data_IF_066944383898
#
_entry.id   IF_066944383898
#
_cell.length_a   1.000
_cell.length_b   1.000
_cell.length_c   1.000
_cell.angle_alpha   90.00
_cell.angle_beta   90.00
_cell.angle_gamma   90.00
#
_symmetry.space_group_name_H-M   'P 1'
#
loop_
_entity.id
_entity.type
_entity.pdbx_description
1 polymer ?
#
# COMPACT_ATOMS: atom_id res chain seq x y z
N UNK A 1 -3.67 -17.34 -11.36
CA UNK A 1 -5.04 -15.91 -10.99
C UNK A 1 -4.11 -16.07 -9.37
N UNK A 2 -3.18 -15.27 -8.83
CA UNK A 2 -2.80 -15.64 -7.65
C UNK A 2 -2.51 -13.38 -7.51
N UNK A 3 -3.53 -13.35 -5.99
CA UNK A 3 -3.75 -12.37 -5.87
C UNK A 3 -2.32 -11.84 -5.30
N UNK A 4 -1.82 -10.41 -5.50
CA UNK A 4 -0.60 -10.08 -5.00
C UNK A 4 -0.77 -8.99 -3.59
N UNK A 5 0.49 -8.89 -2.91
CA UNK A 5 0.35 -7.59 -1.60
C UNK A 5 1.54 -7.00 -1.72
N UNK A 6 0.91 -5.42 -1.62
CA UNK A 6 2.02 -5.05 -1.66
C UNK A 6 1.87 -3.80 -0.46
N UNK A 7 3.08 -3.70 0.57
CA UNK A 7 3.20 -2.84 1.50
C UNK A 7 3.81 -1.50 0.87
N UNK A 8 2.53 -0.40 1.71
CA UNK A 8 2.64 1.10 1.37
C UNK A 8 3.55 2.00 2.01
N UNK A 9 4.44 1.55 2.38
CA UNK A 9 5.33 2.53 3.58
C UNK A 9 5.06 4.24 3.27
N UNK A 10 4.83 4.60 4.43
CA UNK A 10 4.66 6.29 4.73
C UNK A 10 5.74 6.68 5.60
N UNK A 11 6.00 8.19 5.48
CA UNK A 11 7.20 8.62 6.53
C UNK A 11 6.37 10.15 6.93
N UNK A 12 5.89 10.45 8.03
CA UNK A 12 5.69 11.92 8.33
C UNK A 12 4.18 11.97 7.58
N UNK A 13 3.45 11.08 7.53
CA UNK A 13 2.15 10.98 7.03
C UNK A 13 2.03 11.39 5.30
N UNK A 14 3.18 11.06 4.74
CA UNK A 14 2.96 10.79 3.22
C UNK A 14 3.99 9.39 2.48
N UNK A 15 3.42 9.24 1.65
CA UNK A 15 3.99 7.68 0.60
C UNK A 15 4.94 8.04 0.52
N UNK A 16 5.95 7.59 0.59
CA UNK A 16 7.45 7.35 -0.27
C UNK A 16 7.17 6.65 -1.44
N UNK A 17 8.18 7.21 -2.56
CA UNK A 17 7.86 7.11 -3.77
C UNK A 17 8.01 5.59 -4.35
N UNK A 18 9.10 4.91 -3.51
CA UNK A 18 9.10 3.49 -3.73
C UNK A 18 7.99 2.62 -3.06
N UNK A 19 7.05 2.92 -2.27
CA UNK A 19 5.64 2.63 -1.70
C UNK A 19 4.46 2.63 -3.62
N UNK A 20 5.08 3.80 -4.13
CA UNK A 20 4.31 3.46 -5.38
C UNK A 20 4.80 2.59 -6.26
N UNK A 21 5.81 2.67 -6.24
CA UNK A 21 6.67 1.77 -7.40
C UNK A 21 6.19 0.25 -7.21
N UNK A 22 6.71 0.18 -5.61
CA UNK A 22 6.24 -1.23 -5.11
C UNK A 22 4.63 -1.87 -5.37
N UNK A 23 3.43 -0.93 -5.41
CA UNK A 23 2.29 -1.27 -5.77
C UNK A 23 1.89 -1.48 -7.36
N UNK A 24 3.24 -0.59 -7.86
CA UNK A 24 3.09 -0.69 -9.32
C UNK A 24 3.61 -1.97 -10.17
N UNK A 25 4.38 -2.46 -9.48
CA UNK A 25 5.50 -3.69 -9.44
C UNK A 25 4.36 -5.16 -9.11
N UNK A 26 3.34 -4.67 -7.65
CA UNK A 26 2.60 -5.55 -7.41
C UNK A 26 1.58 -6.13 -9.00
N UNK A 27 1.17 -4.85 -9.60
CA UNK A 27 0.02 -4.86 -10.57
C UNK A 27 0.68 -5.70 -11.79
N UNK A 28 2.18 -5.23 -12.07
CA UNK A 28 2.74 -6.57 -13.16
C UNK A 28 2.91 -7.88 -12.62
N UNK A 29 3.15 -7.58 -11.96
CA UNK A 29 3.20 -9.33 -10.98
C UNK A 29 1.72 -10.19 -11.21
N UNK A 30 1.22 -9.24 -10.52
CA UNK A 30 -0.40 -10.08 -9.98
C UNK A 30 -1.31 -9.79 -11.99
N UNK A 31 -0.53 -9.89 -12.83
CA UNK A 31 -0.75 -9.51 -14.17
C UNK A 31 -0.33 -10.85 -14.68
N UNK A 32 1.19 -10.91 -14.81
CA UNK A 32 1.81 -12.21 -15.41
C UNK A 32 1.47 -13.35 -14.66
N UNK A 33 0.81 -13.17 -13.28
CA UNK A 33 0.21 -14.41 -12.72
C UNK A 33 -1.38 -14.78 -12.93
N UNK A 34 -1.72 -14.13 -14.11
CA UNK A 34 -3.14 -14.32 -14.77
C UNK A 34 -4.44 -13.62 -13.88
N UNK A 35 -4.22 -12.37 -13.71
CA UNK A 35 -4.99 -11.29 -13.65
C UNK A 35 -5.46 -10.91 -12.14
N UNK A 36 -4.93 -11.34 -11.06
CA UNK A 36 -5.19 -11.03 -9.71
C UNK A 36 -5.69 -9.72 -9.30
N UNK A 37 -5.93 -9.61 -8.08
CA UNK A 37 -6.07 -8.68 -7.08
C UNK A 37 -4.70 -8.05 -6.88
N UNK A 38 -4.58 -6.83 -6.91
CA UNK A 38 -3.48 -5.90 -6.09
C UNK A 38 -4.05 -5.66 -4.64
N UNK A 39 -3.78 -6.11 -3.88
CA UNK A 39 -4.16 -5.37 -2.59
C UNK A 39 -2.33 -4.62 -1.87
N UNK A 40 -3.13 -3.22 -1.43
CA UNK A 40 -2.01 -2.52 -0.77
C UNK A 40 -2.39 -2.84 0.96
N UNK A 41 -1.57 -2.78 1.94
CA UNK A 41 -1.56 -2.04 3.15
C UNK A 41 -0.65 -0.93 3.28
N UNK A 42 -1.68 0.46 3.71
CA UNK A 42 -1.46 1.63 4.38
C UNK A 42 -1.54 1.72 6.06
N UNK A 43 -0.48 1.69 6.67
CA UNK A 43 -0.19 1.95 7.81
C UNK A 43 0.60 3.34 8.71
N UNK A 44 -0.35 4.10 9.53
CA UNK A 44 -0.02 5.27 10.42
C UNK A 44 -0.94 5.94 11.28
N UNK A 45 -0.72 7.20 11.53
CA UNK A 45 -1.41 7.67 12.70
C UNK A 45 -2.85 8.05 11.96
N UNK A 46 -3.71 8.32 12.62
CA UNK A 46 -4.87 9.13 12.44
C UNK A 46 -4.61 10.82 11.12
N UNK A 47 -5.24 10.08 9.92
CA UNK A 47 -5.23 10.87 8.89
C UNK A 47 -4.84 10.06 7.77
N UNK A 48 -3.94 9.00 7.91
CA UNK A 48 -3.21 8.20 6.84
C UNK A 48 -4.04 7.94 6.09
N UNK A 49 -5.40 7.46 5.95
CA UNK A 49 -6.65 7.06 5.45
C UNK A 49 -6.45 8.09 3.90
N UNK A 50 -6.33 9.49 4.13
CA UNK A 50 -6.62 10.22 2.82
C UNK A 50 -5.52 10.08 2.02
N UNK A 51 -4.33 9.17 2.22
CA UNK A 51 -3.43 8.41 0.88
C UNK A 51 -3.62 7.64 0.33
N UNK A 52 -4.75 6.61 0.71
CA UNK A 52 -5.15 5.32 0.17
C UNK A 52 -5.87 5.38 -1.43
N UNK A 53 -6.20 6.80 -1.59
CA UNK A 53 -6.35 6.46 -3.25
C UNK A 53 -5.71 7.43 -3.67
N UNK A 54 -4.52 7.31 -3.56
CA UNK A 54 -3.37 7.22 -4.68
C UNK A 54 -2.62 5.90 -4.95
N UNK A 55 -3.04 5.27 -4.04
CA UNK A 55 -2.16 3.92 -4.46
C UNK A 55 -3.23 3.40 -5.19
N UNK A 56 -4.49 3.56 -5.38
CA UNK A 56 -5.43 3.15 -6.65
C UNK A 56 -4.94 3.25 -7.96
N UNK A 57 -4.22 4.88 -8.01
CA UNK A 57 -3.95 5.44 -8.64
C UNK A 57 -2.55 4.44 -9.74
N UNK A 58 -1.76 3.82 -8.81
CA UNK A 58 -0.68 3.03 -9.45
C UNK A 58 -0.87 1.02 -9.63
N UNK A 59 -2.21 1.05 -8.87
CA UNK A 59 -2.35 -0.40 -9.81
C UNK A 59 -3.10 -0.90 -8.48
N UNK A 60 -3.50 -0.42 -6.89
CA UNK A 60 -3.86 -1.18 -6.01
C UNK A 60 -5.65 -1.91 -6.35
N UNK A 61 -6.38 -2.28 -6.19
CA UNK A 61 -7.83 -2.88 -6.34
C UNK A 61 -8.49 -2.99 -5.04
N UNK A 62 -7.43 -2.87 -3.67
CA UNK A 62 -8.05 -2.87 -2.40
C UNK A 62 -7.03 -2.28 -1.83
N UNK A 63 -7.10 -1.63 -0.81
CA UNK A 63 -6.64 -0.70 0.23
C UNK A 63 -6.87 -0.69 1.59
N UNK A 64 -5.89 -1.52 2.16
CA UNK A 64 -6.35 -2.06 3.60
C UNK A 64 -5.21 -0.85 5.10
N UNK A 65 -6.43 0.46 5.28
CA UNK A 65 -5.54 1.00 6.20
C UNK A 65 -5.83 0.64 7.61
N UNK A 66 -4.75 1.13 8.27
CA UNK A 66 -4.43 0.74 9.52
C UNK A 66 -4.14 1.92 10.50
N UNK A 67 -5.10 2.85 11.39
CA UNK A 67 -4.56 4.47 12.12
C UNK A 67 -4.65 4.01 13.31
N UNK A 68 -3.54 4.28 13.81
CA UNK A 68 -3.17 4.06 15.27
C UNK A 68 -1.86 5.01 15.93
N UNK A 69 -2.22 5.59 17.24
CA UNK A 69 -1.28 6.32 17.17
C UNK A 69 -0.19 5.79 17.81
N UNK A 70 0.02 4.29 18.18
CA UNK A 70 1.91 4.01 17.97
C UNK A 70 2.18 3.39 16.29
N UNK A 71 1.29 3.75 15.55
CA UNK A 71 2.29 3.49 14.54
C UNK A 71 2.89 5.04 13.66
N UNK A 72 3.13 5.90 14.85
CA UNK A 72 3.78 7.18 14.05
C UNK A 72 5.32 6.95 13.19
N UNK A 73 5.71 5.93 13.80
CA UNK A 73 7.15 5.30 14.07
C UNK A 73 7.02 4.14 13.52
N UNK A 74 7.97 3.81 12.52
CA UNK A 74 8.04 2.32 12.12
C UNK A 74 8.82 1.59 13.16
N UNK A 75 8.14 0.61 13.80
CA UNK A 75 8.45 -0.31 14.85
C UNK A 75 8.45 -1.89 14.32
N UNK A 76 9.39 -2.62 14.93
CA UNK A 76 9.76 -4.28 14.22
C UNK A 76 9.16 -5.22 14.75
N UNK A 77 8.15 -4.83 16.09
CA UNK A 77 7.86 -5.66 17.12
C UNK A 77 6.34 -5.35 16.92
#
# INVERSE_FOLDING_TARGET
MANTFAFAEQRGGALRTVALEAVTAARKAADASGGGEVHALLIGVAGIAARAAELGKYGADVVYVVEHPALEHYGAE
#
